data_IF_800252244107
#
_entry.id   IF_800252244107
#
_cell.length_a   1.000
_cell.length_b   1.000
_cell.length_c   1.000
_cell.angle_alpha   90.00
_cell.angle_beta   90.00
_cell.angle_gamma   90.00
#
_symmetry.space_group_name_H-M   'P 1'
#
loop_
_entity.id
_entity.type
_entity.pdbx_description
1 polymer ?
#
# COMPACT_ATOMS: atom_id res chain seq x y z
N UNK A 1 19.99 -0.05 -20.05
CA UNK A 1 19.93 -0.96 -19.94
C UNK A 1 18.86 -2.24 -20.43
N UNK A 2 19.26 -3.23 -21.16
CA UNK A 2 18.38 -3.96 -21.60
C UNK A 2 17.43 -4.53 -20.48
N UNK A 3 15.92 -4.56 -21.22
CA UNK A 3 14.60 -5.07 -20.45
C UNK A 3 15.24 -6.58 -20.59
N UNK A 4 15.45 -7.22 -19.58
CA UNK A 4 15.41 -8.76 -19.56
C UNK A 4 14.39 -9.31 -19.77
N UNK A 5 13.04 -9.20 -19.39
CA UNK A 5 12.29 -9.79 -18.77
C UNK A 5 10.73 -9.79 -19.07
N UNK A 6 10.33 -9.40 -20.98
CA UNK A 6 9.15 -9.08 -21.45
C UNK A 6 8.96 -7.91 -21.55
N UNK A 7 7.49 -7.68 -22.29
CA UNK A 7 6.93 -6.48 -22.66
C UNK A 7 6.79 -5.79 -21.33
N UNK A 8 6.95 -4.50 -21.08
CA UNK A 8 7.11 -3.71 -20.13
C UNK A 8 5.16 -2.88 -20.58
N UNK A 9 4.58 -2.37 -19.68
CA UNK A 9 3.15 -1.84 -19.68
C UNK A 9 3.69 -0.42 -20.90
N UNK A 10 1.93 -0.21 -21.47
CA UNK A 10 2.71 1.12 -22.62
C UNK A 10 2.31 2.37 -22.07
N UNK A 11 1.55 2.19 -20.63
CA UNK A 11 1.61 3.32 -19.54
C UNK A 11 3.03 3.63 -19.06
N UNK A 12 3.62 2.42 -18.86
CA UNK A 12 5.30 2.81 -18.04
C UNK A 12 6.21 3.85 -18.34
N UNK A 13 6.93 4.50 -18.45
CA UNK A 13 7.64 5.19 -18.38
C UNK A 13 9.43 5.05 -18.42
N UNK A 14 9.36 5.01 -19.93
CA UNK A 14 11.18 4.59 -20.14
C UNK A 14 12.20 5.84 -19.71
N UNK A 15 12.06 6.28 -18.58
CA UNK A 15 12.78 7.11 -17.95
C UNK A 15 12.98 6.85 -16.45
N UNK A 16 13.27 7.76 -16.09
CA UNK A 16 14.22 7.50 -13.87
C UNK A 16 12.78 8.08 -13.44
N UNK A 17 11.45 8.36 -14.04
CA UNK A 17 10.25 9.27 -13.60
C UNK A 17 9.40 7.69 -13.27
N UNK A 18 8.99 7.61 -11.99
CA UNK A 18 7.82 6.65 -11.42
C UNK A 18 6.78 6.37 -11.99
N UNK A 19 6.44 5.63 -12.04
CA UNK A 19 5.30 5.30 -12.62
C UNK A 19 4.19 4.54 -11.40
N UNK A 20 4.64 4.14 -10.42
CA UNK A 20 4.35 3.10 -9.10
C UNK A 20 4.08 3.85 -7.82
N UNK A 21 5.07 4.94 -8.02
CA UNK A 21 5.32 6.04 -6.36
C UNK A 21 6.06 5.64 -5.55
N UNK A 22 5.93 3.86 -5.16
CA UNK A 22 6.58 3.66 -4.09
C UNK A 22 8.27 4.49 -4.37
N UNK A 23 9.01 4.24 -5.33
CA UNK A 23 10.33 5.33 -4.92
C UNK A 23 9.93 6.33 -4.80
N UNK A 24 9.19 6.68 -5.25
CA UNK A 24 8.85 8.74 -5.05
C UNK A 24 8.37 9.01 -3.59
N UNK A 25 8.13 7.87 -3.56
CA UNK A 25 7.23 8.28 -1.64
C UNK A 25 9.14 7.51 -0.78
N UNK A 26 9.54 6.51 -1.32
CA UNK A 26 10.71 6.35 -0.18
C UNK A 26 11.89 7.59 -0.50
N UNK A 27 12.37 8.27 -1.69
CA UNK A 27 13.19 8.99 -2.53
C UNK A 27 12.62 10.44 -1.46
N UNK A 28 11.69 10.70 -1.17
CA UNK A 28 10.95 12.43 -0.28
C UNK A 28 11.14 12.16 0.81
N UNK A 29 10.96 11.32 1.30
CA UNK A 29 10.41 10.48 2.94
C UNK A 29 12.58 10.85 3.06
N UNK A 30 13.62 10.95 2.39
CA UNK A 30 15.00 10.62 2.86
C UNK A 30 15.33 11.79 2.54
N UNK A 31 14.96 12.37 1.42
CA UNK A 31 15.43 13.81 0.71
C UNK A 31 14.59 14.81 0.13
N UNK A 32 13.52 14.89 0.50
CA UNK A 32 12.66 15.94 -0.11
C UNK A 32 12.90 16.73 0.82
N UNK A 33 12.38 17.81 -0.57
CA UNK A 33 12.03 18.93 -0.20
C UNK A 33 11.45 19.81 0.98
N UNK A 34 11.11 20.81 1.62
CA UNK A 34 10.31 21.35 2.48
C UNK A 34 8.83 21.69 1.28
N UNK A 35 7.78 21.51 1.35
CA UNK A 35 6.51 21.74 0.67
C UNK A 35 5.71 21.53 1.57
N UNK A 36 4.37 22.26 1.21
CA UNK A 36 3.15 21.82 2.65
C UNK A 36 2.46 20.84 1.82
N UNK A 37 2.07 20.16 2.59
CA UNK A 37 1.34 18.69 2.45
C UNK A 37 -0.06 18.56 2.68
N UNK A 38 -0.80 17.93 2.07
CA UNK A 38 -2.43 17.81 2.42
C UNK A 38 -2.90 16.64 1.88
N UNK A 39 -3.79 15.84 2.87
CA UNK A 39 -4.40 14.53 2.89
C UNK A 39 -5.76 14.94 2.25
N UNK A 40 -6.33 14.40 1.82
CA UNK A 40 -7.95 14.52 1.11
C UNK A 40 -8.38 16.09 0.75
N UNK A 41 -7.35 17.04 0.37
CA UNK A 41 -7.47 18.56 -0.13
C UNK A 41 -7.34 19.56 1.08
N UNK A 42 -7.08 18.66 2.37
CA UNK A 42 -7.01 19.87 3.78
C UNK A 42 -5.50 19.49 3.68
N UNK A 43 -4.73 20.95 4.32
CA UNK A 43 -3.64 21.30 4.43
C UNK A 43 -3.14 20.86 5.53
N UNK A 44 -2.57 19.75 6.26
CA UNK A 44 -1.73 19.54 7.30
C UNK A 44 -0.52 19.99 8.14
N UNK A 45 0.11 20.53 7.01
CA UNK A 45 1.60 21.27 7.59
C UNK A 45 2.73 21.52 6.35
N UNK A 46 3.85 21.82 6.76
CA UNK A 46 4.72 21.84 6.04
C UNK A 46 5.52 20.66 6.31
N UNK A 47 5.68 19.52 5.33
CA UNK A 47 6.70 18.28 5.53
C UNK A 47 7.97 18.45 4.62
N UNK A 48 9.05 18.06 5.30
CA UNK A 48 10.43 17.60 4.13
C UNK A 48 10.95 15.87 4.59
N UNK A 49 11.74 16.10 3.67
CA UNK A 49 12.92 14.87 4.05
C UNK A 49 14.04 15.07 5.09
N UNK A 50 14.41 13.84 5.39
CA UNK A 50 15.26 13.71 6.73
C UNK A 50 16.85 14.22 6.53
N UNK A 51 17.11 14.38 4.98
CA UNK A 51 18.24 15.27 4.58
C UNK A 51 17.36 16.41 3.46
N UNK A 52 16.98 17.03 3.30
CA UNK A 52 16.25 18.25 2.30
C UNK A 52 17.44 18.56 1.80
N UNK A 53 18.46 18.50 2.30
CA UNK A 53 19.69 19.39 1.66
C UNK A 53 20.18 18.27 0.42
N UNK A 54 20.48 17.03 0.47
CA UNK A 54 21.29 15.91 -0.14
C UNK A 54 20.96 16.19 -1.87
N UNK A 55 21.83 15.43 -2.38
CA UNK A 55 21.44 15.33 -3.72
C UNK A 55 20.76 14.30 -4.03
N UNK A 56 19.92 14.14 -5.01
CA UNK A 56 18.95 12.77 -5.46
C UNK A 56 19.42 11.92 -6.24
N UNK A 57 20.19 11.11 -6.88
CA UNK A 57 20.14 10.42 -8.22
C UNK A 57 19.10 9.19 -8.00
N UNK A 58 18.30 9.05 -9.41
CA UNK A 58 17.33 7.91 -9.25
C UNK A 58 18.00 7.12 -10.10
N UNK A 59 17.79 5.41 -10.19
CA UNK A 59 18.17 4.54 -10.97
C UNK A 59 17.11 3.74 -11.07
N UNK A 60 15.86 3.57 -12.32
CA UNK A 60 15.07 3.09 -12.25
C UNK A 60 15.49 1.46 -12.61
N UNK A 61 14.82 0.40 -11.97
CA UNK A 61 15.58 -0.93 -12.13
C UNK A 61 14.03 -1.79 -11.84
N UNK A 62 12.94 -1.37 -11.52
CA UNK A 62 11.40 -1.74 -11.54
C UNK A 62 10.37 -1.04 -12.50
N UNK A 63 9.60 -2.00 -13.31
CA UNK A 63 8.96 -2.05 -14.27
C UNK A 63 7.54 -2.65 -14.07
N UNK A 64 6.17 -1.64 -14.82
CA UNK A 64 5.14 -2.12 -14.58
C UNK A 64 5.07 -3.03 -15.95
N UNK A 65 4.48 -3.96 -15.91
CA UNK A 65 4.14 -5.61 -17.00
C UNK A 65 2.81 -5.32 -17.72
N UNK A 66 2.42 -5.16 -18.34
CA UNK A 66 0.69 -5.60 -18.68
C UNK A 66 -0.02 -6.45 -18.01
N UNK A 67 -0.51 -5.97 -17.57
CA UNK A 67 -1.88 -6.18 -16.40
C UNK A 67 -1.07 -6.43 -14.70
N UNK A 68 -0.20 -5.61 -14.71
CA UNK A 68 0.40 -5.54 -13.21
C UNK A 68 -0.19 -4.50 -12.77
N UNK A 69 -0.33 -4.30 -11.36
CA UNK A 69 -0.94 -3.02 -10.57
C UNK A 69 0.37 -2.39 -10.11
N UNK A 70 1.44 -2.98 -9.99
CA UNK A 70 2.50 -2.58 -9.36
C UNK A 70 3.78 -2.87 -9.55
N UNK A 71 4.83 -1.87 -10.17
CA UNK A 71 6.03 -2.21 -10.74
C UNK A 71 6.82 -3.30 -9.67
N UNK A 72 7.46 -4.53 -10.92
CA UNK A 72 8.37 -5.50 -10.46
C UNK A 72 9.54 -5.37 -11.00
N UNK A 73 10.85 -6.31 -9.90
CA UNK A 73 11.76 -5.98 -10.35
C UNK A 73 12.71 -7.42 -10.72
N UNK A 74 13.63 -6.81 -11.31
CA UNK A 74 14.14 -8.37 -11.77
C UNK A 74 15.79 -7.81 -10.93
N UNK A 75 16.41 -9.01 -10.85
CA UNK A 75 18.00 -9.10 -9.90
C UNK A 75 18.72 -8.53 -10.70
N UNK A 76 18.99 -8.69 -12.08
CA UNK A 76 20.16 -8.17 -12.79
C UNK A 76 19.81 -6.87 -12.97
N UNK A 77 18.56 -5.99 -13.38
CA UNK A 77 18.60 -4.77 -13.10
C UNK A 77 18.88 -4.18 -11.97
N UNK A 78 18.54 -4.85 -11.05
CA UNK A 78 18.56 -4.23 -9.52
C UNK A 78 20.28 -4.21 -9.69
N UNK A 79 20.73 -4.89 -9.94
CA UNK A 79 22.62 -5.30 -9.73
C UNK A 79 22.72 -4.05 -10.42
N UNK A 80 22.99 -4.18 -12.00
CA UNK A 80 22.89 -3.11 -12.75
C UNK A 80 22.60 -1.31 -12.07
N UNK A 81 21.34 -1.08 -11.48
CA UNK A 81 21.33 -0.16 -10.97
C UNK A 81 22.57 0.38 -10.10
N UNK A 82 22.75 -0.79 -9.07
CA UNK A 82 23.40 -0.83 -7.82
C UNK A 82 25.13 -0.38 -8.47
N UNK A 83 25.27 -1.09 -9.70
CA UNK A 83 26.90 -1.03 -10.33
C UNK A 83 26.75 0.22 -11.23
N UNK A 84 25.77 1.03 -11.61
CA UNK A 84 25.37 2.50 -12.57
C UNK A 84 25.81 3.69 -11.04
N UNK A 85 25.05 3.26 -9.95
CA UNK A 85 25.46 4.30 -8.74
C UNK A 85 26.32 4.54 -7.99
N UNK A 86 26.95 3.16 -7.91
CA UNK A 86 28.28 3.23 -7.77
C UNK A 86 29.49 3.75 -8.73
N UNK A 87 29.53 3.33 -10.18
CA UNK A 87 30.09 4.50 -11.26
C UNK A 87 30.08 5.45 -11.07
N UNK A 88 28.76 6.20 -10.49
CA UNK A 88 28.35 7.98 -10.88
C UNK A 88 28.59 8.29 -9.26
N UNK A 89 29.59 7.46 -8.66
CA UNK A 89 30.15 8.35 -7.28
C UNK A 89 29.16 8.78 -6.05
N UNK A 90 27.86 7.96 -6.22
CA UNK A 90 26.90 7.93 -4.38
C UNK A 90 27.93 7.72 -3.08
N UNK A 91 27.23 8.38 -2.35
CA UNK A 91 27.85 7.86 -1.27
C UNK A 91 27.03 7.11 -0.44
N UNK A 92 25.51 7.36 -0.80
CA UNK A 92 25.01 6.26 -0.03
C UNK A 92 23.69 5.89 -1.33
N UNK A 93 23.42 4.90 -0.84
CA UNK A 93 22.03 3.66 -1.81
C UNK A 93 21.30 3.79 -0.63
N UNK A 94 19.44 4.36 -1.28
CA UNK A 94 18.67 3.96 -0.12
C UNK A 94 17.67 2.77 -1.23
N UNK A 95 17.56 1.43 -0.82
CA UNK A 95 17.25 0.10 -1.13
C UNK A 95 16.19 -0.63 -0.58
N UNK A 96 14.65 0.00 -0.76
CA UNK A 96 13.81 -0.39 -0.43
C UNK A 96 12.93 -1.79 -1.49
N UNK A 97 13.84 -2.66 -1.59
CA UNK A 97 13.56 -3.73 -3.16
C UNK A 97 14.06 -4.78 -1.63
N UNK A 98 13.39 -5.92 -2.01
CA UNK A 98 14.06 -7.26 -1.48
C UNK A 98 13.46 -8.34 -1.96
N UNK A 99 13.33 -9.94 -1.04
CA UNK A 99 12.69 -10.93 -1.63
C UNK A 99 12.49 -11.76 -0.02
N UNK A 100 11.88 -12.41 -0.02
CA UNK A 100 11.53 -13.63 0.66
C UNK A 100 12.68 -14.66 0.99
N UNK A 101 13.31 -14.62 -0.04
CA UNK A 101 14.22 -15.50 -0.13
C UNK A 101 15.50 -15.27 0.42
N UNK A 102 15.95 -16.59 1.33
CA UNK A 102 16.90 -16.65 2.60
C UNK A 102 18.47 -16.52 2.38
N UNK A 103 18.93 -16.42 0.52
CA UNK A 103 19.79 -16.62 -0.01
C UNK A 103 20.21 -15.33 0.18
N UNK A 104 21.94 -15.48 0.01
CA UNK A 104 23.14 -14.38 -0.05
C UNK A 104 23.13 -13.56 -1.52
N UNK A 105 23.64 -14.64 -2.53
CA UNK A 105 24.01 -14.69 -3.52
C UNK A 105 23.43 -14.43 -4.76
N UNK A 106 22.03 -13.54 -4.26
CA UNK A 106 21.75 -12.92 -6.17
C UNK A 106 22.34 -12.18 -6.33
N UNK A 107 22.16 -11.57 -7.69
CA UNK A 107 23.05 -10.53 -8.45
C UNK A 107 23.40 -9.37 -7.71
N UNK A 108 21.88 -8.96 -7.19
CA UNK A 108 22.13 -7.46 -6.21
C UNK A 108 22.29 -7.66 -4.86
N UNK A 109 22.31 -8.49 -4.34
CA UNK A 109 23.54 -9.02 -2.79
C UNK A 109 24.97 -9.19 -3.06
N UNK A 110 25.07 -9.43 -4.43
CA UNK A 110 26.67 -9.01 -4.56
C UNK A 110 27.08 -8.01 -4.99
N UNK A 111 26.29 -7.16 -5.99
CA UNK A 111 26.24 -5.57 -6.53
C UNK A 111 26.67 -4.77 -5.30
N UNK A 112 25.27 -5.12 -4.18
CA UNK A 112 25.47 -4.08 -2.57
C UNK A 112 26.70 -4.76 -1.70
N UNK A 113 27.20 -6.33 -1.78
CA UNK A 113 28.54 -6.59 -1.23
C UNK A 113 30.05 -5.51 -2.33
N UNK A 114 29.44 -5.28 -3.38
CA UNK A 114 31.05 -4.73 -4.16
C UNK A 114 30.82 -3.08 -3.83
N UNK A 115 29.60 -2.81 -3.73
CA UNK A 115 29.49 -1.04 -3.14
C UNK A 115 29.66 -0.82 -2.09
N UNK A 116 29.46 -1.02 -1.36
CA UNK A 116 30.09 -1.54 0.16
C UNK A 116 31.95 -1.78 0.24
N UNK A 117 32.02 -2.68 -0.62
CA UNK A 117 34.14 -2.73 -0.69
C UNK A 117 33.96 -1.08 -1.98
N UNK A 118 33.43 -0.59 -2.13
CA UNK A 118 34.00 0.55 -2.94
C UNK A 118 33.69 1.90 -1.82
N UNK A 119 33.17 1.71 -0.45
CA UNK A 119 33.12 2.71 0.36
C UNK A 119 31.67 3.20 0.50
N UNK A 120 30.57 2.88 -0.64
CA UNK A 120 29.33 3.35 -0.62
C UNK A 120 28.05 2.30 0.39
N UNK A 121 27.72 3.55 1.34
CA UNK A 121 26.73 2.80 2.35
C UNK A 121 25.60 2.55 1.82
N UNK A 122 24.50 1.59 2.09
CA UNK A 122 23.63 0.91 1.93
C UNK A 122 22.18 0.51 2.64
N UNK A 123 21.31 1.31 3.07
CA UNK A 123 20.54 1.46 3.43
C UNK A 123 19.19 0.48 3.20
N UNK A 124 19.02 -0.71 3.78
CA UNK A 124 18.05 -1.71 3.11
C UNK A 124 16.98 -1.95 4.24
N UNK A 125 15.76 -2.07 3.60
CA UNK A 125 14.49 -2.69 4.16
C UNK A 125 14.51 -3.77 4.54
N UNK A 126 13.87 -4.28 5.71
CA UNK A 126 14.11 -5.52 6.50
C UNK A 126 13.26 -7.04 6.10
N UNK A 127 12.57 -6.08 5.10
CA UNK A 127 11.07 -6.85 4.25
C UNK A 127 9.78 -6.05 5.40
N UNK A 128 8.90 -6.88 4.82
CA UNK A 128 7.69 -6.76 5.16
C UNK A 128 6.87 -8.45 5.77
N UNK A 129 7.55 -9.59 5.79
CA UNK A 129 6.86 -10.78 6.16
C UNK A 129 6.83 -10.93 7.97
N UNK A 130 6.87 -9.83 8.75
CA UNK A 130 6.55 -9.76 10.04
C UNK A 130 5.58 -10.04 10.44
N UNK A 131 5.03 -10.55 11.84
CA UNK A 131 5.36 -10.51 12.54
C UNK A 131 6.62 -11.97 13.28
N UNK A 132 6.77 -12.78 12.84
CA UNK A 132 7.50 -14.39 12.89
C UNK A 132 8.94 -14.26 12.89
N UNK A 133 9.35 -14.71 13.80
CA UNK A 133 10.75 -14.55 13.84
C UNK A 133 11.33 -15.48 12.66
N UNK A 134 12.85 -14.64 12.14
CA UNK A 134 13.41 -15.49 11.04
C UNK A 134 13.26 -14.60 9.69
N UNK A 135 12.38 -14.03 9.53
CA UNK A 135 11.40 -13.17 8.25
C UNK A 135 12.44 -12.24 7.70
N UNK A 136 13.72 -11.63 7.79
CA UNK A 136 14.39 -11.16 7.08
C UNK A 136 15.29 -11.60 5.95
N UNK A 137 14.95 -11.32 4.91
CA UNK A 137 15.05 -11.76 3.02
C UNK A 137 16.23 -11.30 2.80
N UNK A 138 16.53 -11.45 1.35
CA UNK A 138 17.84 -10.67 0.55
C UNK A 138 17.49 -9.68 0.07
N UNK A 139 17.97 -8.86 -0.12
CA UNK A 139 19.27 -9.01 0.18
C UNK A 139 19.83 -8.20 2.10
N UNK A 140 18.43 -8.04 2.64
CA UNK A 140 18.75 -7.29 4.24
C UNK A 140 19.35 -8.18 4.95
N UNK A 141 19.36 -9.59 5.12
CA UNK A 141 20.26 -10.96 5.54
C UNK A 141 21.91 -10.54 5.46
N UNK A 142 22.59 -9.63 4.75
CA UNK A 142 23.80 -8.99 4.27
C UNK A 142 24.33 -8.50 5.45
N UNK A 143 25.66 -8.82 6.05
CA UNK A 143 26.44 -7.87 6.78
C UNK A 143 27.27 -6.90 5.95
N UNK A 144 27.47 -6.32 4.87
CA UNK A 144 27.13 -5.89 3.92
C UNK A 144 26.71 -4.78 3.89
N UNK A 145 25.62 -4.47 4.41
CA UNK A 145 24.30 -3.27 4.14
C UNK A 145 23.73 -3.00 6.18
N UNK A 146 23.36 -1.73 5.65
CA UNK A 146 22.29 -1.50 7.02
C UNK A 146 21.19 -1.75 6.85
N UNK A 147 20.70 -2.80 7.72
CA UNK A 147 19.22 -3.12 7.43
C UNK A 147 18.34 -2.73 8.39
N UNK A 148 17.39 -1.65 8.21
CA UNK A 148 16.39 -0.99 8.44
C UNK A 148 14.82 -1.65 8.75
N UNK A 149 14.25 -1.80 10.13
CA UNK A 149 13.37 -2.47 10.49
C UNK A 149 12.53 -1.26 10.32
N UNK A 150 10.86 -1.74 10.36
CA UNK A 150 10.13 -0.22 10.18
C UNK A 150 8.96 -0.31 12.01
N UNK A 151 9.04 0.59 12.83
CA UNK A 151 8.49 0.87 14.14
C UNK A 151 7.53 2.08 13.75
N UNK A 152 6.75 2.26 14.79
CA UNK A 152 5.79 3.31 15.20
C UNK A 152 6.54 4.42 15.24
N UNK A 153 5.74 5.23 15.06
CA UNK A 153 6.37 7.02 15.52
C UNK A 153 5.55 7.71 16.54
N UNK A 154 5.71 8.10 17.47
CA UNK A 154 5.21 8.95 19.15
C UNK A 154 4.46 9.82 17.98
N UNK A 155 3.59 10.37 18.81
CA UNK A 155 2.72 11.54 18.30
C UNK A 155 1.43 11.91 17.57
N UNK A 156 0.92 12.28 16.94
CA UNK A 156 -0.33 12.55 16.52
C UNK A 156 -0.09 11.75 14.26
N UNK A 157 -0.64 11.17 14.47
CA UNK A 157 -0.70 10.76 12.63
C UNK A 157 -2.04 11.14 12.27
N UNK A 158 -2.73 11.74 11.41
CA UNK A 158 -3.77 11.92 10.28
C UNK A 158 -3.60 10.95 9.35
N UNK A 159 -4.93 10.15 9.37
CA UNK A 159 -5.58 9.33 8.40
C UNK A 159 -6.48 9.97 7.73
N UNK A 160 -7.03 9.62 6.19
CA UNK A 160 -8.11 9.42 5.32
C UNK A 160 -9.20 9.30 6.25
N UNK A 161 -10.11 9.44 6.54
CA UNK A 161 -11.41 8.73 6.75
C UNK A 161 -12.79 8.79 6.40
N UNK A 162 -13.97 8.26 6.77
CA UNK A 162 -15.16 8.13 6.06
C UNK A 162 -16.21 9.21 7.57
N UNK A 163 -17.08 9.44 7.10
CA UNK A 163 -17.83 9.68 8.78
C UNK A 163 -19.40 8.79 8.95
N UNK A 164 -19.66 7.94 9.44
CA UNK A 164 -20.42 7.42 9.49
C UNK A 164 -21.65 8.35 10.64
N UNK A 165 -22.72 8.66 10.09
CA UNK A 165 -23.70 9.33 10.76
C UNK A 165 -25.16 8.84 11.71
N UNK A 166 -24.61 7.38 11.39
CA UNK A 166 -26.10 6.55 11.67
C UNK A 166 -25.72 4.82 11.62
N UNK A 167 -26.07 3.96 12.63
CA UNK A 167 -27.28 4.64 13.42
C UNK A 167 -26.18 5.41 14.69
N UNK A 168 -26.38 5.94 15.78
CA UNK A 168 -25.76 6.84 17.27
C UNK A 168 -24.68 5.56 17.56
N UNK A 169 -25.01 4.92 18.23
CA UNK A 169 -23.55 3.91 18.31
C UNK A 169 -22.96 3.45 17.52
N UNK A 170 -22.64 3.85 16.25
CA UNK A 170 -21.63 3.60 15.60
C UNK A 170 -20.86 4.88 14.82
N UNK A 171 -21.67 6.33 15.11
CA UNK A 171 -21.43 7.23 15.05
C UNK A 171 -20.06 7.99 14.98
N UNK A 172 -19.11 8.40 14.08
CA UNK A 172 -18.13 8.39 14.44
C UNK A 172 -17.36 8.58 12.43
N UNK A 173 -15.93 8.69 12.60
CA UNK A 173 -14.86 8.69 11.80
C UNK A 173 -13.99 7.74 12.16
N UNK A 174 -13.90 7.18 10.50
CA UNK A 174 -13.16 5.90 10.63
C UNK A 174 -12.40 5.56 9.40
N UNK A 175 -10.76 5.07 9.78
CA UNK A 175 -9.97 5.32 8.72
C UNK A 175 -9.96 4.08 7.55
N UNK A 176 -9.80 4.97 6.24
CA UNK A 176 -10.16 4.37 5.10
C UNK A 176 -8.95 4.86 4.41
N UNK A 177 -8.52 4.01 3.44
CA UNK A 177 -7.85 4.00 2.24
C UNK A 177 -8.43 4.05 0.86
N UNK A 178 -8.48 5.27 -0.36
CA UNK A 178 -8.75 5.43 -1.36
C UNK A 178 -8.34 4.40 -1.91
N UNK A 179 -8.93 3.84 -3.25
CA UNK A 179 -8.54 3.00 -4.36
C UNK A 179 -8.00 4.18 -5.37
N UNK A 180 -6.70 3.93 -5.90
CA UNK A 180 -5.69 4.21 -6.97
C UNK A 180 -6.01 4.92 -8.30
N UNK A 181 -7.43 3.56 -8.21
CA UNK A 181 -7.81 2.85 -9.74
C UNK A 181 -9.16 3.92 -10.27
N UNK A 182 -9.80 4.53 -8.73
CA UNK A 182 -10.98 4.96 -9.39
C UNK A 182 -10.80 6.46 -9.05
N UNK A 183 -12.01 7.50 -9.21
CA UNK A 183 -12.06 8.68 -9.44
C UNK A 183 -11.76 9.27 -7.68
N UNK A 184 -10.77 9.95 -7.55
CA UNK A 184 -10.55 10.35 -5.94
C UNK A 184 -11.42 11.03 -5.17
N UNK A 185 -12.15 11.46 -3.84
CA UNK A 185 -12.63 12.01 -3.29
C UNK A 185 -12.76 13.72 -3.73
N UNK A 186 -11.48 13.88 -3.85
CA UNK A 186 -11.44 15.27 -4.16
C UNK A 186 -11.97 16.02 -5.20
N UNK A 187 -12.16 15.18 -6.37
CA UNK A 187 -12.29 15.08 -7.79
C UNK A 187 -14.18 15.42 -7.77
N UNK A 188 -14.91 14.58 -6.86
CA UNK A 188 -16.16 14.04 -6.17
C UNK A 188 -17.36 14.75 -5.52
N UNK A 189 -18.43 15.68 -5.66
CA UNK A 189 -19.36 15.88 -4.67
C UNK A 189 -19.31 15.47 -3.57
N UNK A 190 -19.70 15.67 -2.42
CA UNK A 190 -19.70 15.24 -1.03
C UNK A 190 -21.02 13.73 -1.45
N UNK A 191 -20.91 12.56 -0.54
CA UNK A 191 -21.72 11.39 -1.26
C UNK A 191 -22.61 11.45 0.09
N UNK A 192 -23.59 11.23 0.30
CA UNK A 192 -24.13 10.90 1.85
C UNK A 192 -25.56 10.36 0.92
N UNK A 193 -25.40 8.87 2.03
CA UNK A 193 -25.92 7.69 1.67
C UNK A 193 -25.97 6.43 2.55
N UNK A 194 -26.91 5.50 2.46
CA UNK A 194 -27.07 4.44 3.21
C UNK A 194 -25.72 3.50 3.00
N UNK A 195 -25.24 2.63 3.65
CA UNK A 195 -24.53 1.46 3.36
C UNK A 195 -24.94 0.70 2.95
N UNK A 196 -25.07 -0.59 1.99
CA UNK A 196 -25.57 -1.49 1.92
C UNK A 196 -24.82 -2.72 1.29
N UNK A 197 -24.88 -3.96 2.40
CA UNK A 197 -23.92 -5.20 2.25
C UNK A 197 -24.85 -5.71 0.74
N UNK A 198 -23.40 -6.05 -0.21
CA UNK A 198 -23.45 -6.24 -1.54
C UNK A 198 -23.74 -8.60 -0.92
N UNK A 199 -24.99 -8.92 -1.74
CA UNK A 199 -25.01 -10.16 -1.39
C UNK A 199 -24.89 -10.67 -3.27
N UNK A 200 -24.06 -11.59 -3.85
CA UNK A 200 -23.79 -12.12 -4.85
C UNK A 200 -23.34 -13.78 -4.90
N UNK A 201 -24.35 -14.20 -4.23
CA UNK A 201 -24.15 -15.54 -4.03
C UNK A 201 -22.85 -16.62 -3.90
N UNK A 202 -22.84 -17.58 -3.12
CA UNK A 202 -21.94 -18.25 -2.71
C UNK A 202 -21.60 -19.05 -4.08
N UNK A 203 -20.58 -18.51 -5.22
CA UNK A 203 -20.33 -20.17 -6.18
C UNK A 203 -18.52 -20.23 -6.51
N UNK A 204 -18.55 -20.81 -6.86
CA UNK A 204 -17.44 -21.05 -7.37
C UNK A 204 -16.41 -20.27 -8.70
N UNK A 205 -15.63 -19.80 -8.07
CA UNK A 205 -14.75 -18.52 -8.84
C UNK A 205 -14.56 -19.33 -10.71
N UNK A 206 -14.50 -18.56 -11.48
CA UNK A 206 -13.64 -18.62 -12.62
C UNK A 206 -12.26 -19.53 -12.49
N UNK A 207 -11.49 -18.88 -11.28
CA UNK A 207 -9.78 -19.25 -10.94
C UNK A 207 -10.23 -20.87 -10.20
N UNK A 208 -10.94 -21.27 -9.92
CA UNK A 208 -11.19 -22.26 -9.18
C UNK A 208 -10.91 -22.01 -7.77
N UNK A 209 -11.31 -21.12 -7.26
CA UNK A 209 -11.43 -20.64 -5.59
C UNK A 209 -13.14 -20.59 -5.47
N UNK A 210 -13.25 -20.69 -4.09
CA UNK A 210 -14.67 -20.58 -3.53
C UNK A 210 -14.37 -19.02 -3.43
N UNK A 211 -15.50 -17.82 -4.05
CA UNK A 211 -16.15 -16.39 -3.21
C UNK A 211 -17.09 -16.59 -2.38
N UNK A 212 -17.12 -15.13 -1.59
CA UNK A 212 -18.07 -15.48 -0.31
C UNK A 212 -19.55 -14.66 -0.85
N UNK A 213 -20.69 -14.68 -0.05
CA UNK A 213 -21.54 -13.89 -0.18
C UNK A 213 -21.46 -12.39 -0.07
N UNK A 214 -20.95 -11.99 0.13
CA UNK A 214 -20.09 -10.57 -0.55
C UNK A 214 -19.15 -10.24 -0.64
N UNK A 215 -18.55 -10.57 -1.89
CA UNK A 215 -17.41 -10.15 -2.47
C UNK A 215 -17.56 -9.36 -3.78
N UNK A 216 -18.76 -9.52 -4.18
CA UNK A 216 -18.87 -8.94 -5.38
C UNK A 216 -18.15 -9.31 -7.04
N UNK A 217 -17.91 -10.58 -6.15
CA UNK A 217 -17.19 -11.35 -7.76
C UNK A 217 -17.92 -11.86 -8.74
N UNK A 218 -19.37 -12.18 -8.42
CA UNK A 218 -20.47 -12.63 -9.72
C UNK A 218 -21.60 -10.48 -9.30
N UNK A 219 -22.39 -11.00 -10.03
CA UNK A 219 -23.35 -9.79 -10.22
C UNK A 219 -23.88 -9.94 -9.16
N UNK A 220 -24.12 -8.84 -8.50
CA UNK A 220 -24.97 -9.10 -6.85
C UNK A 220 -26.80 -9.46 -7.33
N UNK A 221 -27.12 -10.35 -6.11
CA UNK A 221 -28.14 -10.68 -6.13
C UNK A 221 -29.42 -9.50 -5.22
N UNK A 222 -28.98 -8.88 -5.21
CA UNK A 222 -29.60 -7.66 -4.38
C UNK A 222 -29.30 -6.53 -4.85
N UNK A 223 -28.83 -6.40 -6.41
CA UNK A 223 -28.90 -5.08 -7.65
C UNK A 223 -29.77 -3.91 -7.34
N UNK A 224 -30.87 -4.39 -6.95
CA UNK A 224 -32.17 -3.55 -7.24
C UNK A 224 -32.26 -2.53 -5.11
N UNK A 225 -31.45 -3.17 -4.27
CA UNK A 225 -30.98 -2.37 -3.19
C UNK A 225 -30.04 -1.87 -3.31
N UNK A 226 -29.11 -1.94 -4.61
CA UNK A 226 -27.70 -1.26 -4.62
C UNK A 226 -27.88 0.34 -4.91
N UNK A 227 -29.11 0.46 -5.80
CA UNK A 227 -29.21 1.51 -6.69
C UNK A 227 -29.36 3.11 -6.01
N UNK A 228 -28.04 3.74 -5.92
CA UNK A 228 -27.97 5.33 -4.92
C UNK A 228 -27.57 5.53 -4.02
N UNK A 229 -26.95 4.01 -3.60
CA UNK A 229 -26.30 3.57 -1.86
C UNK A 229 -25.21 3.38 -2.04
N UNK A 230 -23.97 3.28 -1.39
CA UNK A 230 -22.57 2.80 -0.98
C UNK A 230 -22.34 1.12 -0.98
N UNK A 231 -21.97 0.42 -1.44
CA UNK A 231 -21.93 -1.07 -1.78
C UNK A 231 -21.17 -1.05 -0.48
N UNK A 232 -21.46 -1.83 0.41
CA UNK A 232 -20.24 -2.67 1.66
C UNK A 232 -20.26 -4.06 0.61
N UNK A 233 -18.50 -4.36 0.65
CA UNK A 233 -17.80 -5.62 -0.14
C UNK A 233 -16.95 -6.13 0.11
N UNK A 234 -16.79 -7.44 0.38
CA UNK A 234 -15.81 -8.43 1.06
C UNK A 234 -14.58 -8.39 0.17
N UNK A 235 -13.63 -7.76 0.62
CA UNK A 235 -11.89 -8.14 0.19
C UNK A 235 -12.19 -9.81 -0.20
N UNK A 236 -11.61 -10.57 -1.46
CA UNK A 236 -11.28 -11.43 -1.93
C UNK A 236 -11.66 -11.81 -3.05
N UNK A 237 -11.32 -13.17 -3.01
CA UNK A 237 -12.29 -13.75 -4.24
C UNK A 237 -12.08 -13.13 -6.02
N UNK A 238 -11.87 -12.13 -6.42
CA UNK A 238 -11.73 -11.91 -7.49
C UNK A 238 -10.93 -10.14 -7.40
N UNK A 239 -10.51 -9.89 -8.37
CA UNK A 239 -9.97 -8.71 -8.24
C UNK A 239 -10.55 -7.02 -7.81
N UNK A 240 -10.06 -6.24 -7.15
CA UNK A 240 -10.82 -4.80 -6.78
C UNK A 240 -11.32 -4.15 -8.02
N UNK A 241 -10.89 -3.94 -9.31
CA UNK A 241 -12.04 -3.67 -10.03
C UNK A 241 -12.98 -4.17 -10.57
N UNK A 242 -12.92 -5.88 -10.72
CA UNK A 242 -14.18 -6.49 -10.62
C UNK A 242 -15.37 -6.01 -9.31
N UNK A 243 -15.12 -6.43 -8.21
CA UNK A 243 -15.46 -5.87 -7.12
C UNK A 243 -16.52 -4.68 -7.69
N UNK A 244 -15.70 -3.16 -7.63
CA UNK A 244 -16.16 -1.76 -7.89
C UNK A 244 -17.09 -2.10 -8.69
N UNK A 245 -16.34 -2.46 -10.47
CA UNK A 245 -17.35 -2.45 -11.61
C UNK A 245 -17.96 -3.03 -11.46
N UNK A 246 -18.82 -4.47 -10.72
CA UNK A 246 -19.96 -5.05 -10.20
C UNK A 246 -21.02 -4.29 -9.13
N UNK A 247 -20.21 -3.55 -7.87
CA UNK A 247 -21.19 -2.29 -7.98
C UNK A 247 -22.02 -1.43 -8.52
N UNK A 248 -20.98 -0.66 -9.53
CA UNK A 248 -21.04 0.23 -10.12
C UNK A 248 -22.47 0.02 -11.34
N UNK A 249 -22.25 -1.53 -11.96
CA UNK A 249 -23.04 -1.70 -13.02
C UNK A 249 -24.60 -1.96 -12.00
N UNK A 250 -24.29 -2.12 -11.02
CA UNK A 250 -25.95 -2.48 -9.75
C UNK A 250 -26.28 -1.34 -9.62
N UNK A 251 -25.76 0.12 -9.45
CA UNK A 251 -25.97 1.56 -9.72
C UNK A 251 -25.74 2.40 -8.52
N UNK A 252 -24.59 1.33 -7.48
CA UNK A 252 -23.98 1.77 -6.71
C UNK A 252 -23.24 3.20 -6.96
N UNK A 253 -23.42 4.12 -5.88
CA UNK A 253 -23.25 5.59 -5.80
C UNK A 253 -21.35 5.84 -5.60
N UNK A 254 -20.92 4.53 -4.72
CA UNK A 254 -19.44 4.49 -4.38
C UNK A 254 -19.37 3.26 -3.65
N UNK A 255 -18.51 2.73 -3.41
CA UNK A 255 -17.78 1.44 -2.60
C UNK A 255 -16.86 1.75 -1.48
N UNK A 256 -17.72 0.96 -0.51
CA UNK A 256 -16.53 0.34 0.52
C UNK A 256 -16.19 -0.98 0.84
N UNK A 257 -15.00 -1.09 0.57
CA UNK A 257 -14.77 -2.78 0.54
C UNK A 257 -13.99 -2.99 1.77
N UNK A 258 -14.27 -3.90 2.51
CA UNK A 258 -13.69 -4.18 3.82
C UNK A 258 -12.69 -4.98 3.76
N UNK A 259 -11.76 -5.45 4.41
CA UNK A 259 -10.34 -6.05 4.80
C UNK A 259 -10.97 -7.07 5.50
N UNK A 260 -10.38 -8.06 5.06
CA UNK A 260 -10.72 -9.43 6.14
C UNK A 260 -9.61 -9.82 7.09
N UNK A 261 -8.23 -8.80 7.33
CA UNK A 261 -6.79 -9.05 7.62
C UNK A 261 -6.69 -7.70 8.20
N UNK A 262 -6.49 -6.66 9.69
CA UNK A 262 -5.68 -6.06 10.04
C UNK A 262 -6.09 -4.47 9.55
N UNK A 263 -5.83 -3.69 9.39
CA UNK A 263 -5.71 -1.79 8.57
C UNK A 263 -6.26 -1.83 7.14
N UNK A 264 -6.77 -0.96 7.01
CA UNK A 264 -7.28 -0.34 5.33
C UNK A 264 -5.83 -0.56 4.54
N UNK A 265 -5.98 -0.93 3.58
CA UNK A 265 -4.95 -1.17 2.27
C UNK A 265 -5.37 0.08 1.43
N UNK A 266 -4.29 0.76 0.40
CA UNK A 266 -4.76 1.26 -0.82
C UNK A 266 -4.90 -0.28 -1.48
N UNK A 267 -6.21 0.26 -2.41
CA UNK A 267 -6.41 -0.68 -3.57
C UNK A 267 -5.94 -0.83 -5.24
N UNK A 268 -5.21 -1.19 -5.95
CA UNK A 268 -4.51 -1.53 -6.56
C UNK A 268 -5.54 -2.00 -8.22
N UNK A 269 -5.58 -1.38 -9.01
CA UNK A 269 -5.91 -1.59 -9.93
C UNK A 269 -6.04 -0.91 -11.52
N UNK A 270 -6.96 -1.54 -12.53
CA UNK A 270 -6.59 -0.82 -13.89
C UNK A 270 -8.02 0.64 -13.95
N UNK A 271 -7.25 1.53 -14.15
CA UNK A 271 -8.22 2.91 -13.71
C UNK A 271 -8.57 2.79 -15.02
N UNK A 272 -10.58 3.34 -14.96
CA UNK A 272 -11.07 3.65 -15.86
C UNK A 272 -12.19 2.18 -16.19
N UNK A 273 -12.25 1.59 -15.99
CA UNK A 273 -13.20 0.66 -15.34
C UNK A 273 -14.44 1.00 -14.81
N UNK A 274 -14.15 2.34 -13.74
CA UNK A 274 -15.51 2.30 -13.11
C UNK A 274 -15.80 3.70 -12.57
N UNK A 275 -16.42 4.42 -12.89
CA UNK A 275 -16.63 5.92 -12.19
C UNK A 275 -17.25 6.14 -10.98
N UNK A 276 -17.19 5.33 -10.47
CA UNK A 276 -17.83 5.87 -8.40
C UNK A 276 -16.63 5.70 -8.03
N UNK A 277 -16.35 6.23 -6.89
CA UNK A 277 -15.25 6.54 -5.75
C UNK A 277 -15.15 4.96 -4.66
N UNK A 278 -13.92 4.83 -4.77
CA UNK A 278 -13.71 3.39 -3.98
C UNK A 278 -13.23 3.76 -2.69
N UNK A 279 -13.30 3.21 -1.46
CA UNK A 279 -12.23 2.91 -0.49
C UNK A 279 -12.69 1.67 0.53
N UNK A 280 -11.16 1.54 1.16
CA UNK A 280 -10.95 0.51 2.23
C UNK A 280 -11.12 1.05 3.24
N UNK A 281 -12.17 0.12 4.35
CA UNK A 281 -12.06 -0.05 5.78
C UNK A 281 -11.17 -1.37 6.36
N UNK A 282 -10.61 -0.83 7.65
CA UNK A 282 -10.26 -1.85 8.15
C UNK A 282 -10.59 -3.19 8.75
N UNK A 283 -10.69 -4.44 8.87
CA UNK A 283 -11.54 -5.20 9.32
C UNK A 283 -11.94 -5.02 10.79
N UNK A 284 -11.35 -4.26 11.59
CA UNK A 284 -11.91 -3.93 13.61
C UNK A 284 -13.08 -3.34 12.75
N UNK A 285 -13.05 -1.89 11.96
CA UNK A 285 -14.41 -1.46 11.67
C UNK A 285 -15.13 -1.59 11.52
N UNK A 286 -15.33 -2.59 10.17
CA UNK A 286 -15.80 -3.54 9.52
C UNK A 286 -16.86 -4.76 10.07
N UNK A 287 -16.10 -4.94 10.97
CA UNK A 287 -16.79 -5.80 12.08
C UNK A 287 -17.96 -5.42 13.26
N UNK A 288 -17.84 -3.83 12.94
CA UNK A 288 -18.60 -3.05 13.77
C UNK A 288 -19.84 -3.17 12.79
N UNK A 289 -19.55 -2.89 11.85
CA UNK A 289 -20.57 -2.49 10.76
C UNK A 289 -21.35 -3.88 10.31
N UNK A 290 -20.72 -4.61 10.23
CA UNK A 290 -21.56 -5.98 9.95
C UNK A 290 -22.06 -7.08 11.21
N UNK A 291 -21.76 -6.37 12.64
CA UNK A 291 -22.66 -6.23 13.56
C UNK A 291 -23.43 -5.35 13.86
N UNK A 292 -24.29 -4.53 13.21
CA UNK A 292 -25.37 -3.48 12.56
C UNK A 292 -26.03 -4.38 11.93
N UNK A 293 -25.24 -4.77 10.92
CA UNK A 293 -26.42 -5.06 9.58
C UNK A 293 -27.08 -6.61 10.17
N UNK A 294 -26.17 -7.22 11.04
CA UNK A 294 -27.07 -8.65 11.68
C UNK A 294 -28.16 -8.31 12.68
N UNK A 295 -27.91 -7.23 13.42
CA UNK A 295 -28.61 -5.96 14.16
C UNK A 295 -29.85 -5.87 13.50
N UNK A 296 -29.93 -5.69 12.49
CA UNK A 296 -30.56 -5.05 11.40
C UNK A 296 -30.77 -3.33 10.99
N UNK A 297 -29.92 -2.66 11.65
CA UNK A 297 -29.65 -1.61 11.68
C UNK A 297 -29.03 -0.98 10.42
N UNK A 298 -29.85 -0.03 10.30
CA UNK A 298 -29.81 0.94 8.83
C UNK A 298 -28.22 1.61 8.96
N UNK A 299 -27.39 1.54 8.16
CA UNK A 299 -25.87 2.20 8.24
C UNK A 299 -26.52 3.50 7.34
N UNK A 300 -25.97 4.28 7.72
CA UNK A 300 -25.68 5.75 6.86
C UNK A 300 -24.30 6.77 7.28
N UNK A 301 -23.92 6.80 6.17
CA UNK A 301 -21.71 7.45 5.97
C UNK A 301 -22.41 8.64 5.12
N UNK A 302 -21.20 9.36 5.63
CA UNK A 302 -20.26 10.11 4.33
C UNK A 302 -19.03 10.15 4.28
N UNK A 303 -19.15 10.13 2.78
CA UNK A 303 -17.86 10.26 2.38
C UNK A 303 -17.41 11.70 1.84
N UNK A 304 -16.75 12.68 2.10
CA UNK A 304 -16.42 13.84 1.62
C UNK A 304 -14.65 13.79 1.71
N UNK A 305 -14.13 14.79 0.74
CA UNK A 305 -12.59 15.08 1.02
C UNK A 305 -12.63 16.02 2.08
N UNK A 306 -11.18 16.07 2.83
CA UNK A 306 -11.01 16.81 4.00
C UNK A 306 -11.55 15.95 5.16
N UNK A 307 -11.83 14.69 5.47
CA UNK A 307 -12.35 13.71 6.90
C UNK A 307 -11.10 13.30 6.97
N UNK A 308 -10.74 13.86 7.93
CA UNK A 308 -9.49 12.88 9.34
C UNK A 308 -9.80 12.39 10.01
N UNK A 309 -9.50 11.56 10.35
CA UNK A 309 -8.93 10.81 12.19
C UNK A 309 -7.87 11.05 12.44
N UNK A 310 -7.72 11.93 13.27
CA UNK A 310 -6.35 12.12 13.42
C UNK A 310 -6.22 10.92 15.32
N UNK A 311 -5.10 10.35 15.49
CA UNK A 311 -5.09 9.19 15.81
C UNK A 311 -3.87 9.57 17.14
N UNK A 312 -3.41 9.31 17.94
CA UNK A 312 -2.36 9.37 19.00
C UNK A 312 -1.97 8.13 18.70
N UNK A 313 -0.29 8.01 17.64
CA UNK A 313 0.24 6.46 17.84
C UNK A 313 1.54 6.09 19.26
N UNK A 314 1.52 5.09 19.85
CA UNK A 314 2.72 5.19 20.71
C UNK A 314 3.81 4.32 20.16
N UNK A 315 4.83 5.43 20.01
CA UNK A 315 6.08 5.29 19.58
C UNK A 315 6.92 3.89 20.05
N UNK A 316 7.85 3.62 18.70
CA UNK A 316 9.13 2.45 19.35
C UNK A 316 8.37 1.58 19.14
N UNK A 317 7.06 1.44 18.84
CA UNK A 317 7.07 -0.22 18.80
C UNK A 317 7.15 -0.93 17.23
N UNK A 318 7.66 -1.99 17.58
CA UNK A 318 7.75 -2.51 15.91
C UNK A 318 6.28 -2.43 15.14
N UNK A 319 6.74 -2.64 14.30
CA UNK A 319 5.49 -2.71 12.90
C UNK A 319 5.79 -4.30 13.00
N UNK A 320 3.92 -4.99 12.35
CA UNK A 320 3.91 -5.96 12.80
C UNK A 320 4.14 -6.26 11.58
N UNK A 321 4.46 -5.56 9.99
CA UNK A 321 4.74 -6.26 8.84
C UNK A 321 6.48 -6.12 8.93
N UNK A 322 7.19 -5.60 9.65
CA UNK A 322 8.55 -5.39 10.01
C UNK A 322 9.32 -6.77 10.03
N UNK A 323 10.05 -6.93 8.71
CA UNK A 323 11.27 -8.03 9.04
C UNK A 323 11.87 -8.06 10.12
N UNK A 324 11.86 -9.62 10.85
CA UNK A 324 12.63 -9.60 12.60
C UNK A 324 13.46 -11.20 12.06
N UNK A 325 14.59 -10.61 12.73
CA UNK A 325 15.75 -11.56 13.22
C UNK A 325 15.20 -12.71 13.87
N UNK A 326 16.49 -14.11 13.39
CA UNK A 326 17.54 -14.08 13.04
C UNK A 326 17.83 -13.52 11.62
N UNK A 327 19.10 -13.47 10.97
CA UNK A 327 19.54 -13.37 9.53
C UNK A 327 19.45 -14.65 9.28
N UNK A 328 19.42 -15.06 7.92
CA UNK A 328 19.76 -16.12 7.29
C UNK A 328 21.27 -17.08 7.56
N UNK A 329 21.89 -15.94 7.64
CA UNK A 329 23.76 -15.85 7.93
C UNK A 329 23.87 -16.64 9.16
N UNK A 330 24.29 -17.13 9.86
CA UNK A 330 24.90 -17.54 11.15
C UNK A 330 25.34 -16.48 11.84
N UNK A 331 25.40 -16.26 12.89
CA UNK A 331 26.09 -15.67 14.10
C UNK A 331 25.78 -13.86 13.42
N UNK A 332 25.03 -13.73 12.26
CA UNK A 332 24.81 -11.98 12.14
C UNK A 332 23.34 -11.79 12.43
N UNK A 333 23.64 -10.71 12.99
CA UNK A 333 21.89 -10.03 13.46
C UNK A 333 21.54 -9.09 13.10
N UNK A 334 20.31 -9.17 12.89
CA UNK A 334 19.87 -8.50 11.60
C UNK A 334 18.01 -7.97 12.12
N UNK A 335 17.30 -6.68 11.95
CA UNK A 335 17.98 -5.61 11.37
C UNK A 335 19.30 -4.91 12.36
N UNK A 336 19.65 -3.69 12.06
CA UNK A 336 20.53 -3.28 12.92
C UNK A 336 19.99 -2.26 13.48
N UNK A 337 19.09 -1.95 12.84
CA UNK A 337 18.55 -0.26 13.40
C UNK A 337 16.90 -0.44 12.53
N UNK A 338 16.22 0.69 13.95
CA UNK A 338 14.70 0.45 13.18
C UNK A 338 14.39 2.18 13.33
N UNK A 339 13.46 2.62 12.46
CA UNK A 339 13.08 3.18 11.87
C UNK A 339 11.66 3.80 12.10
N UNK A 340 10.92 4.95 12.13
CA UNK A 340 9.99 5.27 11.90
C UNK A 340 8.94 4.72 10.47
N UNK A 341 8.12 3.90 10.69
CA UNK A 341 7.76 3.62 8.87
C UNK A 341 6.42 2.96 8.84
N UNK A 342 5.80 3.81 9.86
CA UNK A 342 3.89 3.62 10.18
C UNK A 342 3.54 4.98 10.31
N UNK A 343 2.49 5.45 9.47
CA UNK A 343 1.96 6.44 10.01
C UNK A 343 3.24 7.80 9.91
N UNK A 344 3.26 7.81 8.66
CA UNK A 344 4.90 9.00 8.51
C UNK A 344 4.59 10.17 7.14
#
# INVERSE_FOLDING_TARGET
GALETGPIDDDEIRSPRDADGHGTHTATTAAGNRTQATIFGTTIGDIEGIAPKARVAAYKACWLRPGDTRASCNTSDLANAIDAAVADGVDVISYSVGSSLTRTTAPDDLALLAAARAGVVAAVAAGNEGPNTGTIGSPAGSPAVITVAASTRDGESNQEALEITAPTDLAGRYAVREAHFTPPLEDVDPIEAQLVLVDDDDVTLPSGGTGTENDACQPPINSDELNGVIAFIQRGGCSFEDKIKSAADAGAVAALVYNIAGDPIVMYGESGLSDIPALMIGQADANLILAEFDAGSVVELVLEKGFLLTTNDNGNLMARFSGRGPAPIPGVLKPDVTAPGVNI
#
